data_IF_972154689829
#
_entry.id   IF_972154689829
#
_cell.length_a   1.000
_cell.length_b   1.000
_cell.length_c   1.000
_cell.angle_alpha   90.00
_cell.angle_beta   90.00
_cell.angle_gamma   90.00
#
_symmetry.space_group_name_H-M   'P 1'
#
loop_
_entity.id
_entity.type
_entity.pdbx_description
1 polymer ?
#
# COMPACT_ATOMS: atom_id res chain seq x y z
N UNK A 1 -32.12 -11.87 5.83
CA UNK A 1 -33.19 -11.85 4.58
C UNK A 1 -32.50 -11.44 2.58
N UNK A 2 -32.32 -12.43 2.52
CA UNK A 2 -31.81 -12.36 1.29
C UNK A 2 -32.17 -11.88 -0.13
N UNK A 3 -31.92 -10.34 -0.19
CA UNK A 3 -32.17 -10.08 -1.62
C UNK A 3 -31.70 -10.66 -2.64
N UNK A 4 -30.65 -11.12 -2.56
CA UNK A 4 -30.59 -12.21 -3.89
C UNK A 4 -31.23 -12.99 -4.23
N UNK A 5 -31.86 -13.93 -3.50
CA UNK A 5 -32.70 -14.56 -3.43
C UNK A 5 -34.48 -14.39 -4.05
N UNK A 6 -34.94 -13.17 -3.55
CA UNK A 6 -35.85 -12.26 -4.27
C UNK A 6 -35.46 -11.92 -5.52
N UNK A 7 -34.40 -11.48 -5.53
CA UNK A 7 -34.12 -11.18 -7.32
C UNK A 7 -34.11 -11.94 -8.27
N UNK A 8 -33.25 -13.25 -7.65
CA UNK A 8 -33.10 -14.23 -8.66
C UNK A 8 -34.71 -14.81 -8.54
N UNK A 9 -35.50 -15.05 -8.28
CA UNK A 9 -36.96 -15.67 -8.38
C UNK A 9 -38.55 -14.88 -8.76
N UNK A 10 -37.82 -13.26 -8.65
CA UNK A 10 -38.60 -12.34 -9.56
C UNK A 10 -38.21 -12.17 -10.74
N UNK A 11 -36.60 -12.19 -11.48
CA UNK A 11 -36.30 -12.85 -12.68
C UNK A 11 -37.06 -13.58 -13.25
N UNK A 12 -36.32 -14.95 -12.43
CA UNK A 12 -37.24 -16.32 -13.15
C UNK A 12 -38.42 -16.16 -13.72
N UNK A 13 -39.30 -15.99 -13.07
CA UNK A 13 -41.11 -15.43 -13.42
C UNK A 13 -40.94 -14.48 -14.71
N UNK A 14 -40.44 -13.34 -14.71
CA UNK A 14 -39.73 -12.87 -15.64
C UNK A 14 -39.68 -13.70 -16.85
N UNK A 15 -38.60 -13.98 -16.97
CA UNK A 15 -38.07 -14.41 -17.86
C UNK A 15 -38.40 -15.59 -18.36
N UNK A 16 -39.57 -16.19 -18.08
CA UNK A 16 -40.97 -17.35 -18.82
C UNK A 16 -41.50 -16.46 -19.39
N UNK A 17 -41.73 -14.96 -19.85
CA UNK A 17 -42.41 -14.22 -20.85
C UNK A 17 -42.21 -13.65 -21.54
N UNK A 18 -40.81 -13.21 -21.63
CA UNK A 18 -39.68 -12.41 -22.66
C UNK A 18 -39.34 -13.17 -23.49
N UNK A 19 -39.83 -12.67 -25.21
CA UNK A 19 -38.93 -13.45 -26.05
C UNK A 19 -37.53 -13.75 -25.93
N UNK A 20 -37.48 -14.95 -26.57
CA UNK A 20 -35.92 -15.46 -26.98
C UNK A 20 -35.24 -14.22 -27.34
N UNK A 21 -35.30 -13.34 -28.15
CA UNK A 21 -34.49 -12.33 -28.65
C UNK A 21 -33.91 -11.36 -27.02
N UNK A 22 -34.87 -11.22 -26.12
CA UNK A 22 -34.45 -10.16 -25.08
C UNK A 22 -34.11 -10.80 -23.95
N UNK A 23 -34.40 -12.26 -23.72
CA UNK A 23 -33.71 -12.98 -23.37
C UNK A 23 -32.18 -13.04 -23.52
N UNK A 24 -31.41 -13.51 -24.57
CA UNK A 24 -30.11 -13.60 -24.92
C UNK A 24 -29.91 -12.10 -25.03
N UNK A 25 -30.64 -10.75 -25.46
CA UNK A 25 -29.87 -9.89 -25.16
C UNK A 25 -29.78 -9.04 -23.69
N UNK A 26 -30.65 -9.51 -22.62
CA UNK A 26 -30.36 -9.47 -21.48
C UNK A 26 -29.09 -10.31 -21.34
N UNK A 27 -28.98 -11.63 -21.37
CA UNK A 27 -27.66 -12.50 -20.70
C UNK A 27 -26.43 -11.94 -21.34
N UNK A 28 -26.78 -11.40 -22.79
CA UNK A 28 -25.32 -10.83 -23.45
C UNK A 28 -25.05 -9.68 -22.71
N UNK A 29 -25.31 -8.56 -22.09
CA UNK A 29 -25.27 -7.60 -21.67
C UNK A 29 -24.93 -8.18 -20.03
N UNK A 30 -25.32 -8.99 -19.16
CA UNK A 30 -24.98 -9.48 -18.05
C UNK A 30 -23.52 -10.17 -17.91
N UNK A 31 -23.24 -10.71 -18.99
CA UNK A 31 -21.92 -11.57 -19.39
C UNK A 31 -21.10 -10.24 -19.63
N UNK A 32 -21.67 -9.15 -20.28
CA UNK A 32 -20.38 -8.80 -20.66
C UNK A 32 -19.95 -7.41 -19.19
N UNK A 33 -21.20 -7.82 -18.37
CA UNK A 33 -20.88 -6.77 -17.40
C UNK A 33 -19.93 -7.38 -16.40
N UNK A 34 -20.15 -9.07 -16.01
CA UNK A 34 -19.31 -9.61 -14.90
C UNK A 34 -18.01 -9.25 -15.28
N UNK A 35 -18.07 -9.75 -16.78
CA UNK A 35 -16.24 -10.04 -17.67
C UNK A 35 -15.99 -8.73 -17.34
N UNK A 36 -16.26 -7.00 -17.18
CA UNK A 36 -15.89 -5.90 -17.17
C UNK A 36 -15.65 -6.15 -15.90
N UNK A 37 -16.26 -6.42 -14.39
CA UNK A 37 -16.58 -6.54 -13.26
C UNK A 37 -15.03 -6.97 -12.69
N UNK A 38 -15.55 -7.95 -13.26
CA UNK A 38 -14.25 -9.36 -12.90
C UNK A 38 -12.95 -8.62 -13.33
N UNK A 39 -12.56 -8.64 -14.57
CA UNK A 39 -11.37 -7.63 -14.91
C UNK A 39 -10.94 -6.37 -14.13
N UNK A 40 -11.97 -5.73 -13.74
CA UNK A 40 -11.47 -4.24 -13.05
C UNK A 40 -10.99 -4.79 -11.41
N UNK A 41 -11.87 -6.24 -11.03
CA UNK A 41 -11.24 -6.44 -9.84
C UNK A 41 -9.98 -7.23 -9.77
N UNK A 42 -9.84 -8.03 -10.93
CA UNK A 42 -8.67 -8.64 -10.76
C UNK A 42 -7.81 -7.46 -10.96
N UNK A 43 -7.63 -6.87 -11.33
CA UNK A 43 -6.80 -5.07 -11.79
C UNK A 43 -6.62 -4.70 -10.48
N UNK A 44 -7.50 -4.19 -9.18
CA UNK A 44 -7.39 -4.32 -8.19
C UNK A 44 -6.76 -5.29 -7.18
N UNK A 45 -6.90 -6.43 -7.33
CA UNK A 45 -6.02 -7.37 -6.73
C UNK A 45 -4.52 -6.95 -6.93
N UNK A 46 -4.19 -7.02 -8.12
CA UNK A 46 -2.41 -6.61 -8.80
C UNK A 46 -2.23 -5.64 -8.03
N UNK A 47 -2.88 -4.36 -8.27
CA UNK A 47 -2.40 -2.86 -7.99
C UNK A 47 -2.31 -2.82 -6.04
N UNK A 48 -3.07 -3.50 -5.41
CA UNK A 48 -3.05 -3.77 -4.21
C UNK A 48 -1.85 -4.73 -3.21
N UNK A 49 -1.73 -5.61 -4.14
CA UNK A 49 -0.51 -6.78 -4.28
C UNK A 49 1.05 -5.97 -4.17
N UNK A 50 1.16 -5.06 -5.38
CA UNK A 50 1.79 -4.71 -5.75
C UNK A 50 2.51 -3.27 -4.61
N UNK A 51 1.43 -2.32 -4.69
CA UNK A 51 1.70 -1.27 -3.30
C UNK A 51 1.87 -1.87 -2.21
N UNK A 52 1.46 -2.96 -1.85
CA UNK A 52 1.74 -3.72 -0.56
C UNK A 52 3.65 -4.23 -0.77
N UNK A 53 3.83 -4.89 -1.46
CA UNK A 53 5.36 -5.21 -1.59
C UNK A 53 5.92 -3.93 -1.89
N UNK A 54 5.76 -2.50 -2.20
CA UNK A 54 6.76 -1.65 -2.37
C UNK A 54 6.63 -1.04 -1.18
N UNK A 55 5.90 -0.59 -0.51
CA UNK A 55 5.89 -0.29 1.01
C UNK A 55 6.64 -1.15 1.78
N UNK A 56 6.42 -2.82 2.04
CA UNK A 56 7.13 -3.80 2.91
C UNK A 56 9.07 -3.16 2.06
N UNK A 57 9.36 -3.14 1.09
CA UNK A 57 10.58 -2.89 0.21
C UNK A 57 11.26 -1.68 1.27
N UNK A 58 10.12 -0.53 0.86
CA UNK A 58 10.90 0.98 1.38
C UNK A 58 11.55 0.91 2.84
N UNK A 59 10.63 0.03 3.96
CA UNK A 59 10.67 -0.36 5.47
C UNK A 59 11.67 -0.65 5.45
N UNK A 60 12.01 -1.83 4.58
CA UNK A 60 12.93 -3.13 4.84
C UNK A 60 14.01 -2.12 4.52
N UNK A 61 14.73 -1.19 3.65
CA UNK A 61 15.78 -0.56 2.87
C UNK A 61 15.76 0.44 3.81
N UNK A 62 14.38 1.00 4.59
CA UNK A 62 15.04 2.20 5.14
C UNK A 62 15.63 1.77 6.76
N UNK A 63 15.26 0.45 7.11
CA UNK A 63 15.50 0.08 8.57
C UNK A 63 17.06 -0.52 8.08
N UNK A 64 17.18 -0.74 7.26
CA UNK A 64 18.85 -1.44 7.19
C UNK A 64 19.44 -0.19 6.97
N UNK A 65 18.97 1.07 6.10
CA UNK A 65 19.83 2.10 6.35
C UNK A 65 19.93 2.85 7.82
N UNK A 66 18.98 2.55 8.84
CA UNK A 66 18.97 3.12 10.15
C UNK A 66 19.54 2.45 11.26
N UNK A 67 19.54 0.98 10.36
CA UNK A 67 20.43 0.30 11.33
C UNK A 67 21.74 0.18 12.95
N UNK A 68 21.48 0.09 13.81
CA UNK A 68 22.55 0.69 14.66
C UNK A 68 23.74 0.10 14.52
N UNK A 69 23.83 -1.27 13.90
CA UNK A 69 24.93 -2.33 13.69
C UNK A 69 24.80 -2.58 12.50
N UNK A 70 26.19 -2.12 11.96
CA UNK A 70 26.21 -2.58 10.61
C UNK A 70 26.96 -4.57 10.43
N UNK A 71 26.13 -5.34 9.52
CA UNK A 71 26.76 -6.68 9.53
C UNK A 71 27.74 -6.27 8.80
N UNK A 72 28.95 -7.58 9.20
CA UNK A 72 30.54 -7.47 8.29
C UNK A 72 29.93 -7.83 7.04
N UNK A 73 30.06 -7.43 5.80
CA UNK A 73 29.91 -7.78 4.97
C UNK A 73 28.54 -6.70 3.99
N UNK A 74 27.62 -5.89 5.17
CA UNK A 74 26.73 -4.78 4.80
C UNK A 74 27.28 -3.93 3.14
N UNK A 75 26.37 -3.24 2.96
CA UNK A 75 26.44 -2.52 1.99
C UNK A 75 27.04 -1.09 2.63
N UNK A 76 27.33 -0.45 1.94
CA UNK A 76 28.08 1.22 2.61
C UNK A 76 27.09 2.21 3.20
N UNK A 77 26.90 3.09 3.71
CA UNK A 77 25.55 3.98 4.05
C UNK A 77 25.28 4.46 2.79
N UNK A 78 26.26 5.13 2.08
CA UNK A 78 25.56 5.76 0.75
C UNK A 78 25.23 4.99 -0.18
N UNK A 79 25.53 3.48 -0.34
CA UNK A 79 24.51 2.84 -1.20
C UNK A 79 23.16 2.15 -0.48
N UNK A 80 23.33 1.90 0.49
CA UNK A 80 21.76 1.99 1.47
C UNK A 80 21.21 3.05 1.11
N UNK A 81 21.66 4.07 1.31
CA UNK A 81 20.68 5.66 1.54
C UNK A 81 20.30 5.83 -0.51
N UNK A 82 21.26 5.26 -1.24
CA UNK A 82 20.97 5.45 -2.73
C UNK A 82 19.84 4.52 -2.83
N UNK A 83 20.01 3.02 -2.05
CA UNK A 83 18.82 1.75 -2.42
C UNK A 83 17.25 2.10 -2.00
N UNK A 84 17.54 3.13 -0.42
CA UNK A 84 15.98 3.61 0.22
C UNK A 84 15.60 4.62 -1.08
N UNK A 85 16.37 5.64 -1.50
CA UNK A 85 15.97 6.45 -2.33
C UNK A 85 15.12 6.61 -3.61
N UNK A 86 15.91 4.92 -3.83
CA UNK A 86 15.55 4.72 -5.31
C UNK A 86 14.14 3.67 -4.92
N UNK A 87 13.98 2.60 -4.44
CA UNK A 87 12.70 2.18 -3.35
C UNK A 87 11.41 2.41 -3.27
N UNK A 88 11.84 4.19 -2.41
CA UNK A 88 10.93 5.37 -2.17
C UNK A 88 10.02 6.26 -3.01
N UNK A 89 11.36 6.60 -4.07
CA UNK A 89 10.65 7.21 -5.32
C UNK A 89 9.79 6.06 -5.97
N UNK A 90 10.42 5.34 -6.52
CA UNK A 90 9.51 3.96 -7.32
C UNK A 90 7.77 3.65 -6.39
N UNK A 91 8.22 3.54 -4.85
CA UNK A 91 6.75 3.43 -3.92
C UNK A 91 6.18 4.82 -4.30
N UNK A 92 6.55 6.08 -4.32
CA UNK A 92 5.83 7.19 -4.58
C UNK A 92 4.72 7.17 -6.09
N UNK A 93 5.62 7.15 -7.01
CA UNK A 93 5.36 7.42 -8.03
C UNK A 93 3.78 5.92 -8.30
N UNK A 94 4.22 5.00 -8.01
CA UNK A 94 3.32 3.67 -8.07
C UNK A 94 1.75 3.77 -7.34
N UNK A 95 2.14 4.65 -5.90
CA UNK A 95 0.68 5.10 -5.32
C UNK A 95 0.23 5.83 -6.09
N UNK A 96 0.83 7.12 -6.06
CA UNK A 96 0.22 8.14 -7.27
C UNK A 96 -0.47 7.70 -8.60
N UNK A 97 0.32 6.97 -9.35
CA UNK A 97 -0.10 7.12 -10.55
C UNK A 97 -1.69 5.51 -10.37
N UNK A 98 -1.83 4.82 -9.53
CA UNK A 98 -2.88 4.11 -9.04
C UNK A 98 -3.78 4.47 -8.34
N UNK A 99 -3.72 5.77 -7.49
CA UNK A 99 -4.63 6.26 -6.70
C UNK A 99 -6.32 5.66 -7.39
N UNK A 100 -6.52 5.74 -8.22
CA UNK A 100 -7.80 5.16 -8.57
C UNK A 100 -8.56 3.77 -8.12
N UNK A 101 -7.49 2.96 -7.81
CA UNK A 101 -7.93 1.42 -7.52
C UNK A 101 -7.85 1.37 -5.93
N UNK A 102 -7.58 2.48 -5.50
CA UNK A 102 -7.49 2.25 -3.82
C UNK A 102 -8.90 3.09 -3.00
N UNK A 103 -9.88 2.53 -2.09
CA UNK A 103 -10.71 3.14 -1.53
C UNK A 103 -10.71 4.02 -0.72
N UNK A 104 -11.18 5.08 0.19
CA UNK A 104 -10.80 6.02 0.59
C UNK A 104 -10.02 5.99 1.78
N UNK A 105 -10.29 4.68 2.33
CA UNK A 105 -9.92 3.98 3.84
C UNK A 105 -8.65 3.51 3.17
N UNK A 106 -8.23 2.68 1.88
CA UNK A 106 -6.60 2.55 1.92
C UNK A 106 -6.12 4.32 1.53
N UNK A 107 -6.44 5.30 0.46
CA UNK A 107 -5.98 6.07 0.13
C UNK A 107 -5.67 6.42 1.70
N UNK A 108 -6.27 7.27 2.81
CA UNK A 108 -6.11 7.59 4.18
C UNK A 108 -5.08 6.66 4.69
N UNK A 109 -4.57 5.60 4.58
CA UNK A 109 -3.76 4.76 5.83
C UNK A 109 -2.34 4.86 4.44
N UNK A 110 -2.48 4.75 3.19
CA UNK A 110 -1.59 5.22 2.25
C UNK A 110 -0.74 6.67 2.91
N UNK A 111 -1.50 7.33 2.70
CA UNK A 111 -1.34 9.05 2.79
C UNK A 111 -0.39 8.64 4.04
N UNK A 112 -0.80 8.25 5.60
CA UNK A 112 -0.38 8.26 6.79
C UNK A 112 1.05 7.76 6.73
N UNK A 113 1.30 6.26 6.03
CA UNK A 113 2.39 6.19 5.92
C UNK A 113 3.38 6.93 4.86
N UNK A 114 2.98 7.18 3.85
CA UNK A 114 3.69 8.34 2.85
C UNK A 114 4.33 9.41 3.50
N UNK A 115 3.51 9.81 4.74
CA UNK A 115 3.79 11.12 5.38
C UNK A 115 4.86 10.88 6.37
N UNK A 116 4.55 9.43 6.88
CA UNK A 116 5.63 9.35 8.19
C UNK A 116 7.39 8.51 7.18
N UNK A 117 6.95 8.51 6.19
CA UNK A 117 8.30 8.22 5.23
C UNK A 117 9.18 9.40 5.24
N UNK A 118 8.39 10.81 4.91
CA UNK A 118 8.71 11.42 4.78
C UNK A 118 9.24 12.79 5.96
N UNK A 119 8.75 12.16 6.82
CA UNK A 119 9.13 12.35 8.31
C UNK A 119 10.18 12.23 8.75
N UNK A 120 10.23 10.98 8.31
CA UNK A 120 11.17 10.26 9.22
C UNK A 120 12.82 10.02 8.26
N UNK A 121 12.72 10.59 7.07
CA UNK A 121 13.25 10.75 6.09
C UNK A 121 13.96 12.03 6.37
N UNK A 122 13.30 12.93 6.71
CA UNK A 122 13.79 14.55 7.04
C UNK A 122 14.58 14.65 8.23
N UNK A 123 13.69 13.63 9.36
CA UNK A 123 14.47 13.44 10.46
C UNK A 123 16.22 12.84 10.38
N UNK A 124 16.39 12.15 9.50
CA UNK A 124 17.57 11.20 9.25
C UNK A 124 18.41 12.30 8.04
N UNK A 125 17.83 13.11 6.96
CA UNK A 125 18.66 14.33 6.78
C UNK A 125 19.21 15.55 7.67
N UNK A 126 18.52 15.74 8.43
CA UNK A 126 18.82 16.83 9.25
C UNK A 126 19.75 16.21 10.41
N UNK A 127 19.79 14.99 10.78
CA UNK A 127 20.63 14.52 11.84
C UNK A 127 21.95 14.02 11.16
N UNK A 128 21.76 13.99 9.53
CA UNK A 128 23.47 13.84 9.19
C UNK A 128 23.89 15.36 9.00
N UNK A 129 23.18 16.15 8.55
CA UNK A 129 23.93 17.56 8.08
C UNK A 129 24.15 18.10 9.28
N UNK A 130 23.87 17.77 10.89
CA UNK A 130 24.30 18.37 12.21
C UNK A 130 25.63 17.37 12.89
N UNK A 131 25.89 16.24 12.14
CA UNK A 131 26.47 14.99 12.78
C UNK A 131 27.73 15.68 13.15
N UNK A 132 28.37 16.80 12.35
CA UNK A 132 29.76 17.25 12.55
C UNK A 132 29.76 18.27 13.33
N UNK A 133 28.71 19.06 13.72
CA UNK A 133 28.52 20.60 14.89
C UNK A 133 28.62 19.97 15.98
N UNK A 134 29.98 20.84 16.29
CA UNK A 134 30.15 20.69 18.14
C UNK A 134 28.99 21.40 19.15
N UNK A 135 28.29 20.40 19.68
CA UNK A 135 27.52 20.50 20.81
C UNK A 135 25.96 20.12 20.28
N UNK A 136 26.17 19.48 19.40
CA UNK A 136 25.08 18.60 18.48
C UNK A 136 24.75 17.18 19.05
N UNK A 137 25.47 16.61 19.69
CA UNK A 137 25.71 14.96 20.07
C UNK A 137 24.71 14.72 20.95
N UNK A 138 24.24 15.19 21.96
CA UNK A 138 22.95 15.10 22.55
C UNK A 138 21.63 14.99 21.74
N UNK A 139 21.60 16.17 20.26
CA UNK A 139 20.62 15.84 19.63
C UNK A 139 20.26 14.71 18.26
N UNK A 140 22.04 14.67 18.18
CA UNK A 140 22.04 13.56 17.16
C UNK A 140 21.29 12.14 17.93
N UNK A 141 21.77 11.85 19.63
CA UNK A 141 21.13 11.01 19.93
C UNK A 141 19.84 10.36 19.91
N UNK A 142 19.50 11.97 20.63
CA UNK A 142 17.75 12.03 20.09
C UNK A 142 17.26 11.78 19.19
N UNK A 143 17.38 12.51 18.00
CA UNK A 143 17.48 11.83 16.28
C UNK A 143 17.10 10.60 16.02
N UNK A 144 18.68 9.96 16.58
CA UNK A 144 19.08 8.19 16.20
C UNK A 144 17.79 7.67 16.86
N UNK A 145 17.43 7.72 18.14
CA UNK A 145 16.61 7.11 18.59
C UNK A 145 14.76 6.82 18.24
N UNK A 146 14.84 8.72 17.77
CA UNK A 146 13.65 8.88 16.98
C UNK A 146 13.30 7.59 15.43
N UNK A 147 14.07 7.86 14.54
CA UNK A 147 14.07 7.61 13.53
C UNK A 147 14.06 5.98 13.67
N UNK A 148 14.97 5.36 14.43
CA UNK A 148 15.24 3.94 14.76
C UNK A 148 13.70 3.49 15.26
N UNK A 149 13.10 4.12 16.04
CA UNK A 149 11.99 3.52 16.63
C UNK A 149 10.62 4.01 15.82
N UNK A 150 11.30 4.70 14.93
CA UNK A 150 9.84 5.09 13.81
C UNK A 150 9.74 4.01 12.73
N UNK A 151 11.55 3.84 12.37
CA UNK A 151 11.40 2.69 10.97
C UNK A 151 11.55 1.28 11.86
N UNK A 152 11.83 0.71 12.98
CA UNK A 152 11.79 -0.68 13.51
C UNK A 152 10.18 -0.74 14.26
N UNK A 153 9.32 0.20 14.84
CA UNK A 153 8.15 0.14 15.36
C UNK A 153 7.00 0.52 14.89
N UNK A 154 7.18 1.61 14.41
CA UNK A 154 6.05 2.92 14.49
C UNK A 154 5.37 2.50 12.56
N UNK A 155 6.39 2.26 11.49
CA UNK A 155 5.83 1.77 10.36
C UNK A 155 5.80 1.04 10.03
N UNK A 156 6.60 -0.21 10.55
CA UNK A 156 5.77 -1.88 10.72
C UNK A 156 4.42 -1.84 11.16
N UNK A 157 3.92 -1.12 12.28
CA UNK A 157 2.76 -1.16 12.52
C UNK A 157 1.80 -0.06 12.04
N UNK A 158 1.91 0.60 11.12
CA UNK A 158 1.05 1.62 9.91
C UNK A 158 1.30 0.83 9.01
N UNK A 159 1.77 -0.04 8.27
CA UNK A 159 1.90 -1.21 7.43
C UNK A 159 1.25 -2.61 7.54
N UNK A 160 1.57 -3.03 8.90
CA UNK A 160 0.15 -3.74 9.46
C UNK A 160 -0.82 -3.86 9.55
N UNK A 161 -1.37 -2.72 9.67
CA UNK A 161 -2.60 -1.62 9.79
C UNK A 161 -3.88 -1.88 8.51
N UNK A 162 -2.37 -1.35 7.34
CA UNK A 162 -3.32 -1.34 6.07
C UNK A 162 -3.13 -2.81 5.36
N UNK A 163 -1.91 -3.96 5.85
CA UNK A 163 -2.01 -5.02 5.56
C UNK A 163 -4.11 -5.60 5.43
N UNK A 164 -4.16 -5.13 7.08
CA UNK A 164 -5.46 -6.08 7.20
C UNK A 164 -6.50 -5.32 6.45
N UNK A 165 -6.49 -4.30 6.20
CA UNK A 165 -7.33 -3.67 5.16
C UNK A 165 -7.17 -4.34 4.01
N UNK A 166 -6.41 -4.32 2.90
CA UNK A 166 -5.56 -4.95 2.02
C UNK A 166 -6.71 -5.94 2.31
N UNK A 167 -6.35 -7.49 2.98
CA UNK A 167 -6.94 -8.84 3.50
C UNK A 167 -8.33 -8.55 3.30
N UNK A 168 -8.90 -7.52 3.53
CA UNK A 168 -10.54 -7.37 4.35
C UNK A 168 -10.94 -6.97 2.16
N UNK A 169 -9.89 -6.18 1.96
CA UNK A 169 -10.09 -5.97 0.17
C UNK A 169 -10.23 -6.81 -0.55
N UNK A 170 -9.14 -7.88 -0.70
CA UNK A 170 -8.91 -9.23 -1.51
C UNK A 170 -9.90 -10.36 -0.74
N UNK A 171 -10.83 -10.06 0.35
CA UNK A 171 -12.21 -10.89 0.83
C UNK A 171 -11.30 -12.23 1.70
N UNK A 172 -10.21 -12.13 1.88
CA UNK A 172 -8.93 -12.77 3.23
C UNK A 172 -9.75 -12.64 4.44
N UNK A 173 -10.05 -13.40 5.20
CA UNK A 173 -9.92 -13.46 6.91
C UNK A 173 -8.69 -12.48 7.78
#
# INVERSE_FOLDING_TARGET
MNFLGYFLQYTADYFLKIDGVVALVVGYLFARWKFKFESIHERRLEVIEEAYSKLKLVNRSFRSLTAPLQEVGDLSESEKEKDFVSKANDMFIYLDTKKLFFSSEEQKNIDIITNKFFETWNSYRYKNDIKNDPGSQKEITRLYKEIWDSTSKEMPGLILSLEKIFKKALGLK
#
